data_IF_925084081227
#
_entry.id   IF_925084081227
#
_cell.length_a   1.000
_cell.length_b   1.000
_cell.length_c   1.000
_cell.angle_alpha   90.00
_cell.angle_beta   90.00
_cell.angle_gamma   90.00
#
_symmetry.space_group_name_H-M   'P 1'
#
loop_
_entity.id
_entity.type
_entity.pdbx_description
1 polymer ?
#
# COMPACT_ATOMS: atom_id res chain seq x y z
N UNK A 1 0.46 5.63 -20.90
CA UNK A 1 1.14 6.68 -20.12
C UNK A 1 1.99 7.73 -20.90
N UNK A 2 2.52 8.58 -20.86
CA UNK A 2 3.40 9.12 -21.47
C UNK A 2 4.49 8.43 -22.44
N UNK A 3 5.40 7.66 -21.91
CA UNK A 3 5.95 6.69 -22.57
C UNK A 3 5.73 5.60 -23.46
N UNK A 4 4.14 5.30 -23.40
CA UNK A 4 3.64 4.51 -24.53
C UNK A 4 3.49 5.21 -25.68
N UNK A 5 3.21 6.36 -25.82
CA UNK A 5 3.29 7.32 -26.82
C UNK A 5 4.40 7.73 -27.72
N UNK A 6 5.50 8.28 -26.78
CA UNK A 6 6.89 8.07 -27.11
C UNK A 6 7.72 7.23 -27.61
N UNK A 7 7.46 5.96 -26.97
CA UNK A 7 7.98 4.66 -27.24
C UNK A 7 6.93 3.26 -27.76
N UNK A 8 6.48 3.53 -28.32
CA UNK A 8 5.49 1.90 -28.85
C UNK A 8 6.17 1.10 -28.75
N UNK A 9 5.19 -0.13 -28.44
CA UNK A 9 5.94 -1.62 -28.29
C UNK A 9 6.87 -1.92 -29.96
N UNK A 10 6.57 -1.57 -31.11
CA UNK A 10 6.89 -1.52 -32.17
C UNK A 10 8.02 -1.10 -32.55
N UNK A 11 8.60 -0.10 -32.20
CA UNK A 11 10.05 0.33 -32.03
C UNK A 11 10.71 -0.01 -32.09
N UNK A 12 12.26 0.40 -32.65
CA UNK A 12 13.30 0.09 -32.33
C UNK A 12 14.08 0.40 -31.14
N UNK A 13 13.69 1.98 -30.97
CA UNK A 13 13.67 2.54 -29.67
C UNK A 13 13.12 1.83 -28.15
N UNK A 14 11.97 1.23 -28.19
CA UNK A 14 11.64 0.09 -27.33
C UNK A 14 12.13 -0.86 -26.99
N UNK A 15 12.66 -1.38 -28.29
CA UNK A 15 13.39 -2.62 -28.13
C UNK A 15 14.76 -2.63 -27.74
N UNK A 16 15.72 -1.76 -27.79
CA UNK A 16 16.95 -1.59 -26.84
C UNK A 16 16.65 -0.81 -25.57
N UNK A 17 15.42 -0.33 -24.96
CA UNK A 17 15.17 -0.29 -23.80
C UNK A 17 15.06 -1.83 -23.30
N UNK A 18 13.75 -2.16 -23.90
CA UNK A 18 13.47 -3.94 -23.37
C UNK A 18 14.33 -4.65 -23.40
N UNK A 19 15.86 -4.12 -23.96
CA UNK A 19 16.97 -5.17 -23.50
C UNK A 19 18.02 -4.72 -22.63
N UNK A 20 17.88 -3.45 -22.63
CA UNK A 20 18.58 -3.14 -21.28
C UNK A 20 17.54 -3.37 -19.90
N UNK A 21 16.40 -3.54 -19.36
CA UNK A 21 15.61 -3.01 -18.86
C UNK A 21 15.46 -4.63 -18.38
N UNK A 22 15.28 -5.85 -19.65
CA UNK A 22 15.68 -7.32 -19.24
C UNK A 22 17.19 -7.57 -18.55
N UNK A 23 18.13 -6.78 -18.24
CA UNK A 23 19.32 -6.62 -17.83
C UNK A 23 19.03 -6.52 -16.16
N UNK A 24 18.15 -5.93 -15.71
CA UNK A 24 17.81 -5.03 -14.71
C UNK A 24 16.14 -6.35 -13.64
N UNK A 25 16.34 -7.68 -14.24
CA UNK A 25 15.31 -8.61 -14.03
C UNK A 25 15.18 -8.65 -11.79
N UNK A 26 16.67 -8.76 -11.74
CA UNK A 26 16.85 -8.17 -10.31
C UNK A 26 15.68 -7.45 -9.31
N UNK A 27 15.53 -6.50 -9.85
CA UNK A 27 14.43 -5.60 -9.66
C UNK A 27 12.99 -6.40 -9.77
N UNK A 28 12.67 -7.50 -10.22
CA UNK A 28 11.68 -8.09 -9.69
C UNK A 28 11.43 -8.97 -8.94
N UNK A 29 13.29 -9.60 -8.29
CA UNK A 29 13.53 -10.16 -7.29
C UNK A 29 12.71 -9.35 -6.09
N UNK A 30 12.96 -8.26 -5.96
CA UNK A 30 13.32 -7.62 -4.85
C UNK A 30 11.73 -6.97 -4.42
N UNK A 31 10.48 -7.24 -5.17
CA UNK A 31 9.54 -7.08 -5.07
C UNK A 31 9.02 -5.57 -4.46
N UNK A 32 9.55 -5.19 -5.28
CA UNK A 32 9.19 -3.44 -4.63
C UNK A 32 8.26 -2.67 -4.42
N UNK A 33 6.72 -3.00 -5.33
CA UNK A 33 5.73 -2.71 -4.79
C UNK A 33 5.35 -2.74 -3.46
N UNK A 34 5.85 -3.75 -3.12
CA UNK A 34 5.50 -4.32 -1.27
C UNK A 34 5.95 -2.92 -0.34
N UNK A 35 6.92 -1.76 -0.77
CA UNK A 35 8.08 -0.95 -0.28
C UNK A 35 6.87 -0.35 0.13
N UNK A 36 6.00 0.03 -0.53
CA UNK A 36 4.95 1.53 -0.12
C UNK A 36 4.20 1.17 0.62
N UNK A 37 3.54 -0.02 1.27
CA UNK A 37 3.03 -0.58 2.80
C UNK A 37 3.95 -1.01 3.76
N UNK A 38 4.86 -0.93 3.34
CA UNK A 38 5.94 -1.10 4.31
C UNK A 38 6.75 0.58 5.05
N UNK A 39 6.74 1.17 3.96
CA UNK A 39 6.97 2.70 4.34
C UNK A 39 5.83 3.77 5.19
N UNK A 40 4.39 2.71 4.53
CA UNK A 40 3.57 3.69 5.42
C UNK A 40 3.05 2.79 6.32
N UNK A 41 3.84 1.63 6.92
CA UNK A 41 3.11 1.07 8.18
C UNK A 41 4.24 2.00 9.32
N UNK A 42 5.49 1.62 8.77
CA UNK A 42 6.95 2.31 9.08
C UNK A 42 6.74 4.06 10.24
N UNK A 43 6.28 4.73 9.01
CA UNK A 43 5.60 6.08 8.90
C UNK A 43 4.35 5.93 9.92
N UNK A 44 3.42 5.45 9.87
CA UNK A 44 2.60 5.37 10.85
C UNK A 44 3.20 5.43 12.21
N UNK A 45 3.52 4.55 12.53
CA UNK A 45 4.61 4.79 13.96
C UNK A 45 5.10 6.08 13.83
N UNK A 46 6.07 6.80 13.63
CA UNK A 46 6.76 7.97 13.16
C UNK A 46 5.34 8.91 13.45
N UNK A 47 4.18 8.93 12.42
CA UNK A 47 3.54 10.03 12.54
C UNK A 47 2.80 9.65 13.90
N UNK A 48 2.43 8.70 14.61
CA UNK A 48 1.81 8.87 15.95
C UNK A 48 2.72 9.23 17.43
N UNK A 49 3.82 9.22 17.13
CA UNK A 49 4.73 9.85 17.78
C UNK A 49 5.04 11.38 17.68
N UNK A 50 5.01 11.85 16.45
CA UNK A 50 5.13 13.36 15.90
C UNK A 50 3.82 13.95 16.67
N UNK A 51 2.54 13.25 16.38
CA UNK A 51 1.38 12.94 16.88
C UNK A 51 1.03 14.07 18.13
N UNK A 52 1.80 12.81 19.13
CA UNK A 52 1.40 13.18 20.42
C UNK A 52 2.69 14.20 20.94
N UNK A 53 3.83 14.75 20.43
CA UNK A 53 4.63 15.75 20.66
C UNK A 53 3.78 17.13 19.97
N UNK A 54 3.22 17.28 18.75
CA UNK A 54 2.51 18.05 18.34
C UNK A 54 1.75 17.55 16.86
N UNK A 55 0.48 18.03 17.04
CA UNK A 55 -0.39 17.38 16.35
C UNK A 55 -0.59 18.23 14.87
N UNK A 56 -0.05 19.76 15.20
CA UNK A 56 0.29 20.75 14.27
C UNK A 56 0.97 20.73 13.24
N UNK A 57 2.21 19.48 13.22
CA UNK A 57 3.33 19.60 12.64
C UNK A 57 2.32 18.51 10.97
N UNK A 58 2.65 19.40 10.09
CA UNK A 58 2.04 19.23 8.30
C UNK A 58 2.87 19.78 7.82
N UNK A 59 3.51 18.64 6.46
CA UNK A 59 4.40 19.01 5.21
C UNK A 59 6.27 19.86 5.98
N UNK A 60 6.01 18.73 7.01
CA UNK A 60 7.09 19.34 7.91
C UNK A 60 9.01 18.54 7.15
N UNK A 61 9.65 19.31 6.68
CA UNK A 61 11.22 18.76 6.18
C UNK A 61 11.94 18.22 7.33
N UNK A 62 11.67 18.95 8.61
CA UNK A 62 12.41 18.73 9.83
C UNK A 62 12.33 17.28 10.53
N UNK A 63 11.28 16.29 9.83
CA UNK A 63 10.81 15.26 10.22
C UNK A 63 12.14 14.09 9.30
N UNK A 64 12.61 14.91 8.20
CA UNK A 64 13.31 13.98 7.86
C UNK A 64 14.47 13.78 8.65
N UNK A 65 14.64 12.23 8.76
CA UNK A 65 15.81 12.07 9.94
C UNK A 65 17.11 10.65 9.27
N UNK A 66 18.17 11.11 9.16
CA UNK A 66 18.90 9.72 8.62
C UNK A 66 18.85 8.18 9.20
N UNK A 67 18.37 8.54 10.78
CA UNK A 67 18.01 7.24 11.42
C UNK A 67 16.82 6.57 10.91
N UNK A 68 15.50 7.19 10.15
CA UNK A 68 14.38 6.80 10.20
C UNK A 68 14.41 6.58 8.82
N UNK A 69 15.28 7.26 7.96
CA UNK A 69 15.41 6.89 6.50
C UNK A 69 16.89 5.59 6.33
N UNK A 70 17.48 5.69 7.47
CA UNK A 70 18.28 3.91 7.15
C UNK A 70 17.43 3.11 7.73
N UNK A 71 16.78 3.03 8.91
CA UNK A 71 15.71 1.74 9.30
C UNK A 71 14.47 1.60 8.07
N UNK A 72 14.01 2.58 7.41
CA UNK A 72 13.22 2.37 6.38
C UNK A 72 13.77 1.33 4.88
N UNK A 73 15.11 2.25 4.73
CA UNK A 73 16.15 1.25 3.95
C UNK A 73 16.65 0.08 4.29
N UNK A 74 16.95 -0.59 5.35
CA UNK A 74 17.37 -1.80 5.90
C UNK A 74 15.46 -2.80 5.83
N UNK A 75 14.80 -2.21 6.47
CA UNK A 75 13.72 -2.81 6.48
C UNK A 75 12.99 -3.67 5.11
N UNK A 76 13.18 -2.80 3.92
CA UNK A 76 12.96 -2.64 2.32
C UNK A 76 13.91 -4.10 2.18
N UNK A 77 15.47 -3.36 2.42
CA UNK A 77 16.23 -4.65 1.87
C UNK A 77 15.85 -5.98 2.57
N UNK A 78 15.37 -6.10 3.49
CA UNK A 78 14.93 -7.09 4.30
C UNK A 78 13.75 -8.33 3.55
N UNK A 79 12.86 -7.04 3.51
CA UNK A 79 11.53 -7.55 3.14
C UNK A 79 11.62 -8.34 1.44
N UNK A 80 12.63 -7.49 0.56
CA UNK A 80 13.29 -7.95 -0.43
C UNK A 80 13.65 -8.83 -0.60
N UNK A 81 14.79 -9.89 0.36
CA UNK A 81 15.68 -11.07 0.58
C UNK A 81 14.54 -12.09 1.41
N UNK A 82 13.41 -11.70 2.06
CA UNK A 82 12.38 -12.55 2.89
C UNK A 82 10.95 -12.62 2.26
N UNK A 83 10.63 -13.01 1.30
CA UNK A 83 9.48 -12.23 0.57
C UNK A 83 8.27 -13.31 1.03
N UNK A 84 8.47 -14.16 1.86
CA UNK A 84 7.48 -14.79 2.53
C UNK A 84 7.00 -13.97 3.88
N UNK A 85 7.91 -12.85 4.29
CA UNK A 85 7.53 -11.88 5.47
C UNK A 85 6.07 -11.40 5.27
N UNK A 86 5.73 -10.94 4.16
CA UNK A 86 4.56 -10.11 3.97
C UNK A 86 3.34 -10.91 3.27
N UNK A 87 3.55 -12.32 3.50
CA UNK A 87 2.21 -13.27 2.30
C UNK A 87 1.54 -13.43 2.88
N UNK A 88 0.17 -13.24 1.99
CA UNK A 88 -1.58 -13.19 2.49
C UNK A 88 -2.36 -14.09 2.23
N UNK A 89 -2.39 -14.77 3.60
CA UNK A 89 -3.59 -15.88 2.93
C UNK A 89 -4.89 -15.48 3.73
N UNK A 90 -6.37 -15.83 3.39
CA UNK A 90 -7.48 -16.34 4.09
C UNK A 90 -7.44 -17.20 4.97
N UNK A 91 -6.57 -17.01 5.98
CA UNK A 91 -6.67 -17.57 7.68
C UNK A 91 -6.43 -16.67 8.78
N UNK A 92 -7.45 -16.99 9.96
CA UNK A 92 -7.56 -16.35 11.23
C UNK A 92 -5.85 -16.07 11.46
N UNK A 93 -5.09 -17.58 11.51
CA UNK A 93 -3.54 -17.53 11.61
C UNK A 93 -2.78 -16.58 10.61
N UNK A 94 -3.54 -15.97 9.73
CA UNK A 94 -2.50 -14.94 8.90
C UNK A 94 -2.98 -13.85 9.02
N UNK A 95 -4.09 -13.42 9.45
CA UNK A 95 -4.72 -12.28 10.01
C UNK A 95 -3.50 -11.83 11.39
N UNK A 96 -3.49 -12.98 12.60
CA UNK A 96 -3.11 -12.47 13.36
C UNK A 96 -1.78 -12.52 13.01
N UNK A 97 -0.75 -13.07 12.59
CA UNK A 97 0.77 -12.76 12.08
C UNK A 97 0.78 -11.44 11.49
N UNK A 98 0.21 -11.50 10.55
CA UNK A 98 0.03 -9.81 10.03
C UNK A 98 0.03 -8.83 11.10
N UNK A 99 -0.81 -8.93 12.11
CA UNK A 99 -1.04 -8.06 13.10
C UNK A 99 0.31 -7.70 13.80
N UNK A 100 0.60 -8.91 13.94
CA UNK A 100 2.24 -8.77 14.86
C UNK A 100 3.05 -8.21 14.27
N UNK A 101 3.02 -8.56 12.68
CA UNK A 101 4.52 -7.63 11.75
C UNK A 101 3.91 -6.75 11.44
N UNK A 102 2.86 -6.05 11.86
CA UNK A 102 2.23 -4.91 11.70
C UNK A 102 3.07 -3.88 12.78
N UNK A 103 2.90 -4.31 14.18
CA UNK A 103 3.44 -3.69 15.26
C UNK A 103 4.96 -3.42 15.24
N UNK A 104 5.44 -4.77 14.95
CA UNK A 104 6.95 -4.64 14.21
C UNK A 104 7.11 -3.79 13.68
N UNK A 105 6.67 -3.45 12.19
CA UNK A 105 6.99 -2.08 11.75
C UNK A 105 6.74 -1.09 12.05
N UNK A 106 5.81 -0.67 12.81
CA UNK A 106 5.08 0.65 13.43
C UNK A 106 6.10 0.68 14.24
N UNK A 107 6.72 -0.33 15.00
CA UNK A 107 7.81 0.01 16.15
C UNK A 107 9.00 0.65 15.82
N UNK A 108 9.53 0.05 14.31
CA UNK A 108 10.46 0.52 13.85
C UNK A 108 10.45 2.03 13.51
N UNK A 109 9.58 2.66 13.38
CA UNK A 109 8.93 4.03 13.54
C UNK A 109 9.12 5.02 14.12
N UNK A 110 8.20 4.27 15.70
CA UNK A 110 8.96 4.86 16.74
C UNK A 110 10.42 5.63 16.89
N UNK A 111 11.33 4.55 16.82
CA UNK A 111 12.41 4.48 17.26
C UNK A 111 13.17 5.74 17.60
N UNK A 112 13.18 6.97 16.84
CA UNK A 112 13.26 8.27 16.40
C UNK A 112 13.32 8.86 17.87
N UNK A 113 11.92 8.73 18.63
CA UNK A 113 11.04 9.40 19.45
C UNK A 113 11.50 8.40 20.81
N UNK A 114 11.85 7.34 21.09
CA UNK A 114 11.43 6.24 22.12
C UNK A 114 10.75 5.23 21.82
N UNK A 115 9.97 4.38 22.94
CA UNK A 115 9.49 3.50 22.90
C UNK A 115 8.27 4.06 23.90
N UNK A 116 6.88 4.37 24.14
CA UNK A 116 5.62 5.04 24.84
C UNK A 116 4.65 4.30 24.20
N UNK A 117 4.53 3.98 25.51
CA UNK A 117 2.98 3.05 25.56
C UNK A 117 1.54 3.87 25.22
N UNK A 118 1.21 4.30 25.17
CA UNK A 118 0.84 5.98 24.47
C UNK A 118 0.97 5.69 22.86
N UNK A 119 2.09 5.99 22.23
CA UNK A 119 2.21 5.50 21.35
C UNK A 119 1.54 4.75 20.44
N UNK A 120 1.60 3.39 21.22
CA UNK A 120 0.89 2.55 21.13
C UNK A 120 -0.86 2.32 21.54
N UNK A 121 -0.81 2.75 21.97
CA UNK A 121 -2.54 3.02 22.16
C UNK A 121 -3.49 3.80 20.84
N UNK A 122 -2.76 5.19 20.46
CA UNK A 122 -3.32 6.00 19.91
C UNK A 122 -2.29 5.21 18.30
N UNK A 123 -1.34 4.28 18.56
CA UNK A 123 -1.83 3.69 16.88
C UNK A 123 -2.58 2.61 16.87
N UNK A 124 -3.49 2.34 17.65
CA UNK A 124 -4.75 1.37 17.40
C UNK A 124 -5.42 1.25 16.30
N UNK A 125 -6.00 2.60 15.82
CA UNK A 125 -6.58 2.77 14.31
C UNK A 125 -5.73 2.34 13.37
N UNK A 126 -4.65 2.63 13.55
CA UNK A 126 -3.49 1.77 12.56
C UNK A 126 -3.70 1.00 11.99
N UNK A 127 -3.49 -0.05 13.43
CA UNK A 127 -3.23 -1.25 13.40
C UNK A 127 -4.67 -2.10 12.82
N UNK A 128 -5.19 -1.60 13.13
CA UNK A 128 -6.80 -2.31 12.43
C UNK A 128 -7.37 -2.07 11.20
N UNK A 129 -6.39 -0.54 11.02
CA UNK A 129 -6.61 -0.53 8.99
C UNK A 129 -5.51 -1.45 8.00
N UNK A 130 -4.10 -1.61 9.14
CA UNK A 130 -3.22 -2.79 8.33
C UNK A 130 -4.17 -3.91 8.22
N UNK A 131 -5.07 -4.42 9.00
CA UNK A 131 -5.10 -5.80 9.16
C UNK A 131 -6.60 -5.69 7.86
N UNK A 132 -7.54 -4.13 7.62
CA UNK A 132 -8.18 -4.11 6.56
C UNK A 132 -7.40 -4.49 5.47
N UNK A 133 -6.31 -3.76 5.17
CA UNK A 133 -5.35 -3.69 4.08
C UNK A 133 -4.92 -5.28 3.66
N UNK A 134 -4.83 -6.31 4.96
CA UNK A 134 -4.37 -7.55 4.81
C UNK A 134 -6.16 -8.13 4.16
N UNK A 135 -7.11 -8.12 4.80
CA UNK A 135 -8.01 -8.98 4.24
C UNK A 135 -8.37 -8.41 2.84
N UNK A 136 -8.88 -7.36 2.73
CA UNK A 136 -8.92 -6.77 0.92
C UNK A 136 -7.96 -7.83 0.22
N UNK A 137 -6.39 -7.74 0.58
CA UNK A 137 -5.71 -8.44 -0.35
C UNK A 137 -5.71 -9.95 0.06
N UNK A 138 -6.52 -10.13 0.92
CA UNK A 138 -6.82 -12.21 0.73
C UNK A 138 -8.00 -12.78 0.21
N UNK A 139 -8.73 -11.52 -0.38
CA UNK A 139 -10.04 -11.75 -1.37
C UNK A 139 -9.77 -12.29 -2.57
N UNK A 140 -9.87 -13.41 -2.80
CA UNK A 140 -9.10 -14.22 -4.07
C UNK A 140 -10.02 -13.99 -5.23
N UNK A 141 -8.97 -12.99 -6.41
CA UNK A 141 -9.09 -13.03 -8.03
C UNK A 141 -8.86 -14.08 -8.75
N UNK A 142 -9.45 -14.65 -9.45
CA UNK A 142 -8.75 -15.46 -10.40
C UNK A 142 -8.23 -14.45 -11.69
N UNK A 143 -6.81 -14.37 -11.88
CA UNK A 143 -6.12 -14.06 -12.78
C UNK A 143 -6.35 -13.96 -14.07
N UNK A 144 -6.22 -15.96 -14.08
CA UNK A 144 -6.41 -16.52 -15.63
C UNK A 144 -7.78 -16.23 -15.90
N UNK A 145 -9.19 -16.27 -15.27
CA UNK A 145 -10.17 -16.25 -15.86
C UNK A 145 -11.05 -15.25 -16.20
N UNK A 146 -10.04 -14.13 -15.76
CA UNK A 146 -10.90 -12.75 -14.72
C UNK A 146 -12.14 -12.57 -14.12
N UNK A 147 -12.24 -13.96 -13.28
CA UNK A 147 -12.91 -14.30 -12.36
C UNK A 147 -13.14 -13.76 -11.22
N UNK A 148 -14.21 -13.15 -10.19
CA UNK A 148 -13.82 -12.61 -9.00
C UNK A 148 -15.23 -13.61 -8.09
N UNK A 149 -15.00 -13.92 -7.24
CA UNK A 149 -15.78 -14.56 -6.11
C UNK A 149 -17.15 -13.88 -6.01
N UNK A 150 -18.68 -14.75 -6.23
CA UNK A 150 -19.52 -14.59 -6.18
C UNK A 150 -20.15 -13.50 -5.30
N UNK A 151 -20.67 -12.53 -5.19
CA UNK A 151 -21.19 -11.28 -3.93
C UNK A 151 -21.38 -12.05 -2.83
N UNK A 152 -22.31 -12.87 -3.07
CA UNK A 152 -22.43 -13.86 -1.57
C UNK A 152 -21.53 -14.25 -0.64
N UNK A 153 -20.12 -14.66 -1.46
CA UNK A 153 -18.83 -15.33 -1.02
C UNK A 153 -18.44 -13.94 -0.30
N UNK A 154 -18.51 -13.11 -0.84
CA UNK A 154 -17.22 -11.95 -0.86
C UNK A 154 -18.37 -10.79 0.48
N UNK A 155 -19.09 -11.12 0.29
CA UNK A 155 -20.34 -10.29 1.48
C UNK A 155 -20.06 -10.50 3.17
N UNK A 156 -19.41 -11.53 3.69
CA UNK A 156 -18.96 -11.58 5.41
C UNK A 156 -17.97 -10.48 4.99
N UNK A 157 -16.86 -11.30 4.44
CA UNK A 157 -15.39 -9.99 4.47
C UNK A 157 -15.80 -8.97 4.25
N UNK A 158 -16.29 -8.67 3.36
CA UNK A 158 -16.56 -6.81 3.07
C UNK A 158 -17.44 -5.84 4.14
N UNK A 159 -18.42 -7.37 4.96
CA UNK A 159 -18.78 -6.16 6.25
C UNK A 159 -18.23 -6.15 7.17
N UNK A 160 -17.00 -7.13 7.34
CA UNK A 160 -16.11 -6.74 8.74
C UNK A 160 -15.03 -5.98 8.35
N UNK A 161 -14.40 -5.74 6.63
CA UNK A 161 -14.01 -4.35 6.08
C UNK A 161 -14.47 -3.29 6.51
N UNK A 162 -15.49 -2.80 5.86
CA UNK A 162 -16.62 -1.94 6.41
C UNK A 162 -16.64 -1.68 7.93
N UNK A 163 -17.07 -2.28 8.39
CA UNK A 163 -16.81 -2.81 10.44
C UNK A 163 -15.63 -2.16 10.56
N UNK A 164 -14.62 -2.71 10.35
CA UNK A 164 -13.14 -2.40 10.85
C UNK A 164 -12.67 -0.77 10.53
N UNK A 165 -12.97 -0.60 9.07
CA UNK A 165 -12.89 0.56 8.58
C UNK A 165 -13.33 2.06 9.36
N UNK A 166 -15.08 2.29 9.79
CA UNK A 166 -15.75 2.36 10.37
C UNK A 166 -15.16 2.71 11.54
N UNK A 167 -14.97 1.79 12.63
CA UNK A 167 -13.75 1.60 13.81
C UNK A 167 -12.76 2.51 14.00
N UNK A 168 -11.52 2.44 12.78
CA UNK A 168 -10.80 2.86 12.34
C UNK A 168 -10.93 4.56 12.56
N UNK A 169 -11.81 4.46 11.55
CA UNK A 169 -12.07 6.13 11.35
C UNK A 169 -12.64 7.13 12.77
N UNK A 170 -13.28 6.66 13.19
CA UNK A 170 -14.07 7.07 14.78
C UNK A 170 -12.83 7.08 15.93
N UNK A 171 -12.20 5.85 15.94
CA UNK A 171 -11.22 6.01 16.75
C UNK A 171 -10.02 7.06 16.99
N UNK A 172 -9.44 7.28 14.70
CA UNK A 172 -9.09 8.72 14.63
C UNK A 172 -9.53 9.60 15.14
N UNK A 173 -10.69 9.40 14.87
CA UNK A 173 -11.47 11.33 15.13
C UNK A 173 -11.61 11.41 16.91
N UNK A 174 -11.77 10.10 17.46
CA UNK A 174 -11.50 10.61 19.16
C UNK A 174 -10.49 11.21 19.67
N UNK A 175 -9.50 10.43 18.77
CA UNK A 175 -7.62 10.44 19.28
C UNK A 175 -7.00 11.92 18.68
N UNK A 176 -8.05 12.83 18.42
CA UNK A 176 -7.84 13.82 17.67
C UNK A 176 -6.43 13.44 16.31
N UNK A 177 -6.55 12.49 15.54
CA UNK A 177 -5.52 12.26 14.74
C UNK A 177 -6.19 12.27 13.47
N UNK A 178 -6.24 13.32 12.52
CA UNK A 178 -6.42 13.68 11.28
C UNK A 178 -6.01 12.24 10.42
N UNK A 179 -5.00 12.05 10.40
CA UNK A 179 -3.97 11.48 9.04
C UNK A 179 -5.17 9.91 9.33
N UNK A 180 -5.46 9.01 10.13
CA UNK A 180 -5.76 8.13 10.31
C UNK A 180 -7.42 7.59 10.06
N UNK A 181 -8.05 8.90 10.52
CA UNK A 181 -9.45 9.37 10.39
C UNK A 181 -9.96 9.82 9.10
N UNK A 182 -9.27 10.14 8.13
CA UNK A 182 -9.11 10.66 6.95
C UNK A 182 -9.41 9.49 6.02
N UNK A 183 -7.26 9.01 6.72
CA UNK A 183 -7.18 7.64 5.49
C UNK A 183 -8.03 6.68 5.51
N UNK A 184 -8.70 6.44 6.79
CA UNK A 184 -10.11 5.03 6.50
C UNK A 184 -11.18 5.70 5.95
N UNK A 185 -11.48 6.63 6.20
CA UNK A 185 -12.49 7.53 5.88
C UNK A 185 -12.76 7.62 3.95
N UNK A 186 -11.78 7.82 3.68
CA UNK A 186 -11.75 8.11 2.27
C UNK A 186 -11.74 6.51 1.76
N UNK A 187 -10.67 5.28 2.13
CA UNK A 187 -10.90 4.12 1.76
C UNK A 187 -12.12 3.38 1.95
N UNK A 188 -13.62 3.88 3.13
CA UNK A 188 -13.89 3.00 3.12
C UNK A 188 -15.30 3.08 2.13
N UNK A 189 -15.13 4.01 0.98
CA UNK A 189 -15.78 4.37 0.13
C UNK A 189 -15.80 3.10 -1.04
N UNK A 190 -14.44 2.45 -0.89
CA UNK A 190 -14.29 1.51 -1.88
C UNK A 190 -14.93 -0.11 -1.68
N UNK A 191 -14.86 -0.52 -0.26
CA UNK A 191 -15.53 -1.62 -0.23
C UNK A 191 -17.43 -1.65 -0.38
N UNK A 192 -17.79 -0.23 -0.12
CA UNK A 192 -19.16 0.01 -0.14
C UNK A 192 -19.63 -0.06 -1.64
N UNK A 193 -18.64 0.75 -2.33
CA UNK A 193 -18.72 0.56 -3.77
C UNK A 193 -19.03 -1.23 -3.94
N UNK A 194 -17.78 -1.66 -4.01
CA UNK A 194 -17.97 -3.05 -4.20
C UNK A 194 -19.27 -4.28 -3.71
N UNK A 195 -19.86 -3.71 -2.69
CA UNK A 195 -20.79 -4.25 -2.06
C UNK A 195 -22.45 -3.59 -2.45
N UNK A 196 -22.46 -2.61 -2.93
CA UNK A 196 -23.39 -1.83 -3.73
C UNK A 196 -23.54 -2.00 -5.07
N UNK A 197 -22.26 -2.06 -5.79
CA UNK A 197 -22.82 -2.26 -7.48
C UNK A 197 -22.50 -3.33 -7.94
N UNK A 198 -23.09 -3.77 -8.81
CA UNK A 198 -22.79 -5.21 -9.76
C UNK A 198 -21.52 -5.83 -9.73
N UNK A 199 -20.94 -6.74 -9.09
CA UNK A 199 -19.89 -7.63 -9.05
C UNK A 199 -18.84 -7.34 -10.37
N UNK A 200 -17.86 -6.59 -10.12
CA UNK A 200 -17.03 -6.37 -11.45
C UNK A 200 -15.67 -6.35 -10.86
N UNK A 201 -14.24 -7.05 -11.62
CA UNK A 201 -13.00 -7.28 -11.02
C UNK A 201 -12.42 -5.86 -10.59
N UNK A 202 -12.87 -4.75 -10.93
CA UNK A 202 -12.45 -3.24 -11.48
C UNK A 202 -12.38 -2.61 -9.88
N UNK A 203 -13.88 -3.31 -9.59
CA UNK A 203 -13.44 -2.49 -7.86
C UNK A 203 -12.92 -3.28 -6.46
N UNK A 204 -12.94 -4.54 -7.15
CA UNK A 204 -11.32 -4.85 -6.10
C UNK A 204 -10.60 -4.64 -6.21
N UNK A 205 -9.71 -4.50 -8.00
CA UNK A 205 -8.73 -4.15 -8.07
C UNK A 205 -8.53 -2.50 -7.53
N UNK A 206 -9.24 -1.97 -7.70
CA UNK A 206 -9.44 -0.71 -7.39
C UNK A 206 -8.93 -0.55 -5.89
N UNK A 207 -9.75 -1.33 -4.99
CA UNK A 207 -9.80 -1.25 -3.30
C UNK A 207 -8.34 -1.90 -3.31
N UNK A 208 -7.69 -3.05 -3.94
CA UNK A 208 -6.63 -3.27 -3.63
C UNK A 208 -5.20 -2.58 -3.83
N UNK A 209 -5.46 -1.80 -4.54
CA UNK A 209 -5.05 -0.18 -5.03
C UNK A 209 -4.99 0.81 -3.71
N UNK A 210 -6.22 1.54 -3.87
CA UNK A 210 -5.49 2.28 -2.52
C UNK A 210 -5.48 2.24 -1.23
N UNK A 211 -5.85 0.93 -0.82
CA UNK A 211 -6.09 0.58 0.44
C UNK A 211 -4.37 0.76 0.81
N UNK A 212 -3.43 0.73 -0.09
CA UNK A 212 -2.18 1.04 -0.12
C UNK A 212 -1.84 2.68 -0.48
N UNK A 213 -2.46 3.24 -1.29
CA UNK A 213 -2.06 4.36 -1.84
C UNK A 213 -2.28 5.16 -1.27
N UNK A 214 -3.73 5.17 -0.53
CA UNK A 214 -4.53 6.08 0.56
C UNK A 214 -3.40 6.55 1.39
N UNK A 215 -3.37 5.72 2.41
CA UNK A 215 -2.37 6.21 3.33
C UNK A 215 -1.21 6.36 3.17
N UNK A 216 -0.03 5.60 1.87
CA UNK A 216 1.17 6.38 1.64
C UNK A 216 1.29 7.92 0.99
N UNK A 217 0.16 8.35 0.13
CA UNK A 217 -0.06 9.50 0.22
C UNK A 217 -0.54 10.76 1.18
N UNK A 218 -1.56 10.02 2.06
CA UNK A 218 -1.69 10.65 3.17
C UNK A 218 -0.50 10.94 4.78
N UNK A 219 0.33 9.91 4.61
CA UNK A 219 1.28 9.97 5.40
C UNK A 219 2.45 11.01 5.00
N UNK A 220 2.33 10.74 3.77
CA UNK A 220 3.32 11.99 2.83
C UNK A 220 2.76 13.58 3.24
N UNK A 221 1.98 13.70 3.55
CA UNK A 221 1.26 15.03 3.76
C UNK A 221 2.46 15.50 5.40
N UNK A 222 2.50 14.53 6.26
CA UNK A 222 3.45 14.33 7.38
C UNK A 222 4.55 14.67 7.08
N UNK A 223 4.99 13.92 6.26
CA UNK A 223 6.66 13.55 5.82
C UNK A 223 6.47 13.81 4.15
N UNK A 224 6.90 15.39 3.68
CA UNK A 224 6.96 15.25 2.30
C UNK A 224 8.02 14.87 1.32
N UNK A 225 9.31 14.37 2.56
CA UNK A 225 9.90 13.37 2.24
C UNK A 225 9.56 12.24 0.86
N UNK A 226 8.75 11.73 2.04
CA UNK A 226 8.21 10.33 1.43
C UNK A 226 7.34 10.44 0.15
N UNK A 227 7.08 11.72 0.16
CA UNK A 227 6.31 11.91 -1.41
C UNK A 227 7.51 11.76 -2.63
N UNK A 228 8.55 12.50 -2.26
CA UNK A 228 9.69 11.86 -3.46
C UNK A 228 9.81 10.43 -3.42
N UNK A 229 10.08 9.52 -2.30
CA UNK A 229 10.18 8.26 -2.34
C UNK A 229 9.42 7.53 -2.98
N UNK A 230 7.96 7.86 -2.81
CA UNK A 230 6.61 6.68 -3.13
C UNK A 230 6.60 7.27 -4.83
N UNK A 231 6.87 8.69 -5.14
CA UNK A 231 6.79 9.02 -6.50
C UNK A 231 7.68 8.55 -7.56
N UNK A 232 9.42 8.11 -6.94
CA UNK A 232 10.39 8.21 -7.84
C UNK A 232 9.87 5.95 -7.88
N UNK A 233 9.66 5.37 -6.62
CA UNK A 233 9.46 3.72 -6.86
C UNK A 233 8.03 3.70 -7.62
N UNK A 234 6.52 4.67 -7.81
CA UNK A 234 6.08 4.88 -8.20
C UNK A 234 6.47 4.88 -10.28
N UNK A 235 7.21 5.30 -10.52
CA UNK A 235 7.61 6.01 -12.14
C UNK A 235 8.68 4.61 -12.22
N UNK A 236 9.51 4.29 -11.23
CA UNK A 236 10.95 3.14 -11.31
C UNK A 236 9.79 1.97 -12.01
N UNK A 237 8.49 1.26 -11.19
CA UNK A 237 8.18 0.53 -11.70
C UNK A 237 7.29 0.48 -12.80
N UNK A 238 6.30 1.82 -13.15
CA UNK A 238 6.38 2.03 -14.45
C UNK A 238 7.06 1.46 -15.28
N UNK A 239 8.27 1.68 -15.28
CA UNK A 239 8.86 1.77 -16.56
C UNK A 239 9.56 0.44 -16.83
N UNK A 240 10.02 -0.24 -15.41
CA UNK A 240 10.54 -1.29 -15.16
C UNK A 240 9.13 -2.13 -15.88
N UNK A 241 7.93 -2.40 -15.67
CA UNK A 241 7.17 -3.37 -15.97
C UNK A 241 6.36 -2.50 -17.58
N UNK A 242 6.67 -1.53 -17.82
CA UNK A 242 6.22 -1.06 -19.34
C UNK A 242 7.85 -1.56 -20.43
N UNK A 243 8.60 -1.70 -19.91
CA UNK A 243 9.60 -2.40 -20.72
C UNK A 243 10.20 -3.76 -20.99
N UNK A 244 9.73 -4.36 -19.59
CA UNK A 244 10.02 -5.68 -19.51
C UNK A 244 8.94 -6.57 -20.04
N UNK A 245 7.53 -5.80 -19.23
CA UNK A 245 6.30 -6.71 -19.44
C UNK A 245 5.52 -6.28 -20.55
N UNK A 246 5.21 -5.10 -21.10
CA UNK A 246 5.22 -4.19 -22.09
C UNK A 246 3.56 -4.01 -21.44
N UNK A 247 3.64 -4.02 -20.06
CA UNK A 247 2.12 -3.82 -19.19
C UNK A 247 3.09 -2.20 -18.02
N UNK A 248 2.05 -1.15 -17.98
CA UNK A 248 2.17 -0.19 -17.06
C UNK A 248 1.45 -0.57 -15.89
N UNK A 249 2.39 -0.71 -15.21
CA UNK A 249 2.55 -0.91 -13.60
C UNK A 249 2.82 -0.53 -13.00
N UNK A 250 2.79 -0.06 -11.45
CA UNK A 250 1.60 0.02 -10.67
C UNK A 250 0.66 1.17 -11.46
N UNK A 251 -0.70 0.50 -11.36
CA UNK A 251 -1.70 1.63 -12.44
C UNK A 251 -2.97 1.77 -11.42
N UNK A 252 -3.41 2.76 -11.26
CA UNK A 252 -4.90 2.87 -10.91
C UNK A 252 -5.95 2.47 -12.20
N UNK A 253 -5.35 2.27 -13.21
CA UNK A 253 -6.30 1.71 -14.30
C UNK A 253 -6.28 0.41 -14.31
N UNK A 254 -7.44 -0.37 -14.40
CA UNK A 254 -7.95 -1.54 -14.51
C UNK A 254 -8.16 -2.41 -15.20
N UNK A 255 -6.94 -3.41 -15.45
CA UNK A 255 -7.17 -4.59 -16.78
C UNK A 255 -8.03 -4.79 -17.37
N UNK A 256 -8.36 -4.14 -18.26
CA UNK A 256 -9.79 -4.57 -19.05
C UNK A 256 -9.80 -6.24 -19.25
N UNK A 257 -10.70 -7.20 -19.34
CA UNK A 257 -11.12 -8.07 -20.40
C UNK A 257 -10.71 -8.29 -21.86
N UNK A 258 -11.13 -7.17 -22.60
CA UNK A 258 -10.77 -7.03 -23.80
C UNK A 258 -8.98 -6.61 -24.06
N UNK A 259 -7.90 -6.83 -22.99
CA UNK A 259 -6.70 -6.86 -23.04
C UNK A 259 -6.28 -7.92 -23.27
N UNK A 260 -6.64 -8.34 -24.78
CA UNK A 260 -6.27 -9.48 -25.54
C UNK A 260 -5.18 -9.20 -26.38
N UNK A 261 -4.16 -10.45 -26.09
CA UNK A 261 -2.94 -9.72 -27.06
C UNK A 261 -3.39 -9.27 -28.06
N UNK A 262 -2.39 -8.27 -28.49
CA UNK A 262 -1.54 -7.96 -29.92
C UNK A 262 -0.71 -8.18 -28.67
#
# INVERSE_FOLDING_TARGET
MFIEKYFPKESSRYDSLSQLFRKLDWLNTLKLERWFGVWSMILAGNNVSIHLLNRWSYWDWTTFNILIFGIISLVSVFISIKPGFLHYAYSLQSSIFMFFKGIILFSFGTIPFGFDLNTFLFGLPYFIFFIVGHMIWSIKIDIKEKSTPSKKEMLPILSIIIVLTLFSTLLGYFNDDPMISTIAAVFLLFPIVILLFPVAIRHLQRARMHVIFIPAMFISVRFPWLLIMILSLFWILRYYNYFRFGKVRPSFKIDLPTDKKN
#
